data_IF_892531707398
#
_entry.id   IF_892531707398
#
_cell.length_a   1.000
_cell.length_b   1.000
_cell.length_c   1.000
_cell.angle_alpha   90.00
_cell.angle_beta   90.00
_cell.angle_gamma   90.00
#
_symmetry.space_group_name_H-M   'P 1'
#
loop_
_entity.id
_entity.type
_entity.pdbx_description
1 polymer ?
#
# COMPACT_ATOMS: atom_id res chain seq x y z
N UNK A 1 -12.29 -36.47 -18.88
CA UNK A 1 -11.60 -36.28 -17.75
C UNK A 1 -10.35 -35.20 -19.00
N UNK A 2 -10.84 -34.34 -18.90
CA UNK A 2 -9.65 -33.27 -19.66
C UNK A 2 -9.33 -32.32 -18.68
N UNK A 3 -7.91 -32.52 -18.61
CA UNK A 3 -7.19 -32.16 -17.32
C UNK A 3 -6.66 -30.53 -17.52
N UNK A 4 -7.04 -30.03 -15.97
CA UNK A 4 -6.77 -28.65 -15.67
C UNK A 4 -4.86 -28.61 -15.77
N UNK A 5 -4.48 -27.97 -17.24
CA UNK A 5 -3.31 -27.88 -16.82
C UNK A 5 -3.21 -26.70 -15.91
N UNK A 6 -2.77 -26.09 -14.84
CA UNK A 6 -2.10 -25.27 -13.89
C UNK A 6 -1.37 -24.12 -14.97
N UNK A 7 -2.17 -23.40 -15.55
CA UNK A 7 -1.15 -22.47 -16.31
C UNK A 7 -1.03 -21.40 -15.23
N UNK A 8 0.70 -21.99 -14.94
CA UNK A 8 0.98 -20.17 -13.88
C UNK A 8 0.92 -18.45 -14.48
N UNK A 9 0.64 -18.42 -14.06
CA UNK A 9 0.90 -16.76 -14.50
C UNK A 9 2.64 -16.40 -14.83
N UNK A 10 2.59 -16.01 -16.19
CA UNK A 10 4.00 -16.27 -17.17
C UNK A 10 3.86 -14.42 -17.75
N UNK A 11 4.97 -14.23 -18.45
CA UNK A 11 5.04 -13.09 -18.93
C UNK A 11 6.48 -13.31 -19.94
N UNK A 12 6.20 -13.64 -20.98
CA UNK A 12 7.22 -14.32 -21.55
C UNK A 12 7.52 -13.44 -23.36
N UNK A 13 7.06 -12.02 -23.33
CA UNK A 13 6.68 -11.07 -24.22
C UNK A 13 6.38 -10.04 -24.10
N UNK A 14 7.42 -8.72 -24.54
CA UNK A 14 6.95 -7.09 -23.87
C UNK A 14 6.01 -6.70 -25.13
N UNK A 15 5.58 -7.25 -26.14
CA UNK A 15 4.87 -7.07 -27.17
C UNK A 15 4.19 -7.78 -27.77
N UNK A 16 3.56 -9.07 -26.96
CA UNK A 16 2.12 -9.80 -27.42
C UNK A 16 0.52 -8.91 -26.41
N UNK A 17 -0.17 -9.73 -26.72
CA UNK A 17 -1.11 -9.39 -25.84
C UNK A 17 -1.21 -9.59 -24.95
N UNK A 18 -1.47 -8.62 -24.14
CA UNK A 18 -1.93 -8.36 -22.85
C UNK A 18 -3.59 -9.33 -22.07
N UNK A 19 -2.35 -10.20 -21.38
CA UNK A 19 -4.11 -10.81 -20.61
C UNK A 19 -4.44 -9.85 -19.43
N UNK A 20 -3.60 -9.82 -18.56
CA UNK A 20 -3.63 -9.72 -17.14
C UNK A 20 -2.52 -8.41 -16.42
N UNK A 21 -3.26 -7.47 -15.62
CA UNK A 21 -1.83 -6.12 -15.66
C UNK A 21 -2.26 -6.02 -14.33
N UNK A 22 -1.66 -5.88 -13.32
CA UNK A 22 -1.27 -4.92 -12.13
C UNK A 22 -0.93 -3.64 -11.83
N UNK A 23 -2.15 -2.66 -11.60
CA UNK A 23 -2.10 -1.32 -11.59
C UNK A 23 -2.34 -0.82 -9.81
N UNK A 24 -1.68 0.50 -9.90
CA UNK A 24 -2.24 0.87 -8.27
C UNK A 24 -3.03 2.15 -8.17
N UNK A 25 -3.86 2.52 -7.77
CA UNK A 25 -4.79 3.61 -8.17
C UNK A 25 -4.30 4.59 -6.85
N UNK A 26 -4.09 5.86 -7.38
CA UNK A 26 -3.39 6.63 -6.37
C UNK A 26 -4.24 6.94 -5.00
N UNK A 27 -3.72 7.05 -4.11
CA UNK A 27 -4.30 7.25 -2.90
C UNK A 27 -4.04 8.34 -1.45
N UNK A 28 -4.07 7.57 -0.55
CA UNK A 28 -3.89 8.38 0.56
C UNK A 28 -2.28 8.74 0.62
N UNK A 29 -1.31 7.30 -0.28
CA UNK A 29 -0.03 7.41 0.39
C UNK A 29 0.63 8.86 -0.68
N UNK A 30 -0.35 8.85 -1.57
CA UNK A 30 0.15 10.65 -2.07
C UNK A 30 -0.27 11.65 -1.70
N UNK A 31 -1.49 11.79 -1.21
CA UNK A 31 -2.35 12.74 -0.35
C UNK A 31 -1.36 13.39 0.91
N UNK A 32 -0.35 12.42 1.63
CA UNK A 32 0.62 12.61 2.25
C UNK A 32 2.03 13.47 1.68
N UNK A 33 2.17 13.38 0.30
CA UNK A 33 3.51 13.84 -0.26
C UNK A 33 3.11 15.53 0.27
N UNK A 34 3.98 16.20 1.23
CA UNK A 34 4.28 17.44 1.33
C UNK A 34 5.64 18.06 0.18
N UNK A 35 5.98 19.33 0.05
CA UNK A 35 6.76 20.28 -0.68
C UNK A 35 8.07 20.05 -0.12
N UNK A 36 7.43 19.66 1.46
CA UNK A 36 9.03 19.58 1.96
C UNK A 36 9.42 17.63 2.10
N UNK A 37 8.61 17.14 2.16
CA UNK A 37 9.01 15.77 1.75
C UNK A 37 9.04 14.81 0.45
N UNK A 38 8.61 15.42 -0.34
CA UNK A 38 8.66 14.66 -2.14
C UNK A 38 9.58 14.13 -2.85
N UNK A 39 10.93 14.84 -2.13
CA UNK A 39 12.07 14.05 -3.08
C UNK A 39 12.75 13.45 -1.75
N UNK A 40 12.54 13.03 -0.60
CA UNK A 40 12.67 12.09 -0.16
C UNK A 40 12.13 10.75 -0.70
N UNK A 41 10.84 10.64 -0.86
CA UNK A 41 10.03 10.09 -1.97
C UNK A 41 10.40 9.93 -3.67
N UNK A 42 10.86 9.77 -3.73
CA UNK A 42 11.34 10.07 -5.49
C UNK A 42 10.41 10.75 -6.06
N UNK A 43 9.53 11.80 -5.63
CA UNK A 43 8.54 12.43 -6.45
C UNK A 43 9.42 14.06 -6.29
N UNK A 44 9.43 14.53 -7.96
CA UNK A 44 9.50 15.63 -8.74
C UNK A 44 8.33 16.97 -7.92
N UNK A 45 7.63 16.83 -7.91
CA UNK A 45 6.09 17.30 -7.21
C UNK A 45 5.39 16.73 -6.92
N UNK A 46 4.75 17.70 -6.00
CA UNK A 46 3.66 16.82 -5.42
C UNK A 46 2.13 16.65 -6.22
N UNK A 47 1.54 15.83 -6.10
CA UNK A 47 0.47 15.41 -7.06
C UNK A 47 -0.86 15.72 -6.78
N UNK A 48 -1.58 16.25 -7.73
CA UNK A 48 -3.18 16.14 -7.93
C UNK A 48 -3.97 14.68 -7.48
N UNK A 49 -3.86 14.50 -6.65
CA UNK A 49 -4.47 13.09 -6.37
C UNK A 49 -5.36 12.61 -6.96
N UNK A 50 -7.02 13.65 -6.85
CA UNK A 50 -8.25 13.36 -7.47
C UNK A 50 -8.11 13.42 -9.01
N UNK A 51 -7.28 14.14 -9.73
CA UNK A 51 -6.90 14.39 -11.51
C UNK A 51 -5.84 13.29 -11.53
N UNK A 52 -5.07 12.47 -10.73
CA UNK A 52 -4.41 11.50 -10.86
C UNK A 52 -5.45 9.82 -11.06
N UNK A 53 -6.52 9.85 -9.86
CA UNK A 53 -7.10 8.98 -10.04
C UNK A 53 -8.08 8.98 -11.29
N UNK A 54 -8.55 10.29 -11.87
CA UNK A 54 -9.56 10.33 -12.53
C UNK A 54 -8.75 9.70 -13.92
N UNK A 55 -7.49 10.31 -14.56
CA UNK A 55 -6.54 10.01 -15.48
C UNK A 55 -6.17 8.09 -15.08
N UNK A 56 -6.05 7.74 -13.85
CA UNK A 56 -5.80 6.32 -14.01
C UNK A 56 -6.94 5.80 -14.20
N UNK A 57 -8.39 5.95 -13.50
CA UNK A 57 -9.62 5.22 -13.86
C UNK A 57 -9.65 4.91 -15.07
N UNK A 58 -9.50 6.54 -16.06
CA UNK A 58 -9.75 6.20 -17.71
C UNK A 58 -8.91 5.44 -18.28
N UNK A 59 -7.47 4.68 -17.93
CA UNK A 59 -6.58 3.92 -18.30
C UNK A 59 -6.66 2.66 -17.98
N UNK A 60 -7.55 2.47 -16.75
CA UNK A 60 -7.74 1.06 -16.29
C UNK A 60 -8.53 0.56 -17.43
N UNK A 61 -10.06 1.38 -17.41
CA UNK A 61 -11.15 1.61 -18.37
C UNK A 61 -10.53 0.88 -20.07
N UNK A 62 -9.49 1.71 -20.52
CA UNK A 62 -9.02 1.63 -21.55
C UNK A 62 -8.68 0.45 -21.89
N UNK A 63 -7.85 -0.17 -20.51
CA UNK A 63 -7.49 -1.85 -20.60
C UNK A 63 -8.52 -2.53 -21.00
N UNK A 64 -9.58 -2.30 -19.99
CA UNK A 64 -10.43 -3.24 -19.70
C UNK A 64 -11.28 -3.52 -21.19
N UNK A 65 -11.45 -2.42 -21.73
CA UNK A 65 -12.13 -2.42 -23.18
C UNK A 65 -11.50 -3.21 -23.80
N UNK A 66 -10.19 -3.36 -24.19
CA UNK A 66 -9.16 -4.38 -24.68
C UNK A 66 -9.51 -6.06 -24.41
N UNK A 67 -10.31 -5.98 -23.32
CA UNK A 67 -10.22 -7.19 -22.88
C UNK A 67 -8.96 -7.74 -21.75
N UNK A 68 -8.31 -7.10 -21.10
CA UNK A 68 -7.71 -7.15 -20.07
C UNK A 68 -7.93 -7.12 -18.98
N UNK A 69 -7.54 -8.06 -18.02
CA UNK A 69 -8.18 -8.14 -16.53
C UNK A 69 -7.11 -7.44 -16.03
N UNK A 70 -7.71 -6.45 -15.39
CA UNK A 70 -7.42 -5.18 -14.47
C UNK A 70 -7.48 -5.69 -13.07
N UNK A 71 -6.22 -6.23 -12.46
CA UNK A 71 -6.42 -6.22 -10.70
C UNK A 71 -5.72 -4.98 -10.02
N UNK A 72 -6.36 -4.25 -8.93
CA UNK A 72 -5.48 -3.10 -8.28
C UNK A 72 -4.95 -4.33 -6.58
N UNK A 73 -3.52 -3.13 -6.74
CA UNK A 73 -2.78 -3.58 -5.99
C UNK A 73 -3.35 -3.90 -5.16
N UNK A 74 -4.11 -2.48 -4.25
CA UNK A 74 -5.04 -2.42 -2.85
C UNK A 74 -5.94 -3.08 -2.79
N UNK A 75 -6.59 -4.02 -3.79
CA UNK A 75 -7.91 -4.90 -3.79
C UNK A 75 -7.03 -5.92 -3.01
N UNK A 76 -5.90 -6.39 -4.03
CA UNK A 76 -5.38 -7.73 -4.04
C UNK A 76 -4.69 -7.71 -2.10
N UNK A 77 -3.78 -6.26 -2.01
CA UNK A 77 -3.19 -6.41 -0.54
C UNK A 77 -5.03 -6.48 0.45
N UNK A 78 -5.51 -6.09 0.32
CA UNK A 78 -7.13 -6.04 1.04
C UNK A 78 -7.08 -7.12 0.97
N UNK A 79 -7.62 -8.24 0.13
CA UNK A 79 -7.76 -9.66 0.03
C UNK A 79 -6.93 -10.79 0.65
N UNK A 80 -5.82 -10.24 0.35
CA UNK A 80 -4.39 -10.65 1.13
C UNK A 80 -4.48 -10.67 3.05
N UNK A 81 -4.81 -9.60 3.52
CA UNK A 81 -4.76 -9.15 4.35
C UNK A 81 -5.72 -9.65 5.38
N UNK A 82 -6.89 -10.53 4.54
CA UNK A 82 -8.35 -11.12 4.79
C UNK A 82 -7.67 -12.54 5.51
N UNK A 83 -6.19 -13.11 4.96
CA UNK A 83 -5.63 -13.96 5.26
C UNK A 83 -4.82 -14.17 6.72
N UNK A 84 -5.33 -15.04 7.94
CA UNK A 84 -4.41 -15.07 8.87
C UNK A 84 -3.25 -14.52 8.86
N UNK A 85 -2.27 -15.89 7.98
CA UNK A 85 -0.72 -16.29 7.99
C UNK A 85 -0.73 -15.08 7.02
N UNK A 86 -0.52 -14.79 6.01
CA UNK A 86 -0.73 -13.60 5.26
C UNK A 86 -0.40 -12.18 6.02
N UNK A 87 -1.38 -11.42 6.74
CA UNK A 87 -1.51 -10.52 7.56
C UNK A 87 -0.46 -10.40 8.74
N UNK A 88 -0.11 -11.63 9.43
CA UNK A 88 0.95 -11.85 10.28
C UNK A 88 2.41 -11.44 9.54
N UNK A 89 2.45 -12.22 8.60
CA UNK A 89 3.66 -11.95 7.86
C UNK A 89 4.01 -10.74 7.89
N UNK A 90 3.14 -10.09 6.65
CA UNK A 90 2.98 -8.85 6.72
C UNK A 90 3.37 -7.56 7.68
N UNK A 91 2.58 -7.79 9.23
CA UNK A 91 2.86 -7.02 10.02
C UNK A 91 3.92 -7.13 10.52
N UNK A 92 4.43 -8.39 11.06
CA UNK A 92 5.92 -9.10 11.51
C UNK A 92 7.33 -8.01 10.58
N UNK A 93 6.87 -8.25 9.45
CA UNK A 93 7.97 -7.13 8.46
C UNK A 93 7.81 -5.74 8.69
N UNK A 94 6.95 -5.24 8.42
CA UNK A 94 6.65 -4.05 8.98
C UNK A 94 6.38 -3.35 9.78
N UNK A 95 6.72 -3.74 11.08
CA UNK A 95 6.52 -3.02 12.26
C UNK A 95 7.97 -3.93 13.29
N UNK A 96 8.99 -2.86 13.49
CA UNK A 96 9.97 -3.07 14.33
C UNK A 96 10.50 -2.55 15.50
N UNK A 97 11.13 -2.68 16.39
CA UNK A 97 11.24 -1.80 17.32
C UNK A 97 12.20 -1.34 17.11
N UNK A 98 13.27 -1.46 16.41
CA UNK A 98 14.21 -0.16 16.19
C UNK A 98 13.91 0.56 15.44
N UNK A 99 12.77 1.21 14.66
CA UNK A 99 12.18 2.20 13.91
C UNK A 99 11.28 2.80 14.64
N UNK A 100 10.50 1.98 15.19
CA UNK A 100 9.16 2.67 15.92
C UNK A 100 9.34 2.48 17.63
N UNK A 101 10.36 2.20 17.78
CA UNK A 101 10.78 2.29 19.17
C UNK A 101 10.30 1.07 20.40
N UNK A 102 10.68 0.59 21.24
CA UNK A 102 10.29 -0.92 21.80
C UNK A 102 8.42 -0.85 22.37
N UNK A 103 8.18 0.57 23.09
CA UNK A 103 7.28 0.74 23.66
C UNK A 103 6.15 1.78 22.82
N UNK A 104 6.56 1.79 21.42
CA UNK A 104 4.88 1.73 20.82
C UNK A 104 4.87 1.04 19.68
N UNK A 105 5.87 -0.33 19.43
CA UNK A 105 5.73 -1.14 18.62
C UNK A 105 4.65 -1.96 18.96
N UNK A 106 4.80 -2.65 20.46
CA UNK A 106 3.60 -3.22 20.57
C UNK A 106 2.01 -2.75 19.83
N UNK A 107 1.73 -1.35 20.17
CA UNK A 107 0.44 -0.50 20.71
C UNK A 107 -0.06 -0.63 18.84
N UNK A 108 1.19 -0.33 18.38
CA UNK A 108 1.00 -0.02 16.64
C UNK A 108 0.50 -1.51 15.94
N UNK A 109 1.69 -2.35 16.23
CA UNK A 109 0.85 -3.76 15.80
C UNK A 109 -0.30 -4.25 16.52
N UNK A 110 -0.52 -4.47 17.47
CA UNK A 110 -1.63 -4.32 18.12
C UNK A 110 -2.87 -3.59 17.64
N UNK A 111 -3.41 -2.09 17.07
CA UNK A 111 -3.91 -1.88 16.45
C UNK A 111 -3.89 -2.12 15.26
N UNK A 112 -3.03 -2.47 14.23
CA UNK A 112 -3.17 -2.72 13.29
C UNK A 112 -3.88 -4.39 12.44
N UNK A 113 -2.98 -5.22 13.50
CA UNK A 113 -3.69 -6.74 13.65
C UNK A 113 -5.31 -6.32 13.74
N UNK A 114 -6.00 -5.56 14.10
CA UNK A 114 -6.93 -5.52 14.42
C UNK A 114 -8.12 -4.57 13.62
N UNK A 115 -7.42 -4.28 12.63
CA UNK A 115 -8.08 -3.55 11.55
C UNK A 115 -8.79 -4.72 10.53
N UNK A 116 -9.90 -3.87 9.90
CA UNK A 116 -10.45 -4.48 8.84
C UNK A 116 -9.73 -4.38 7.58
N UNK A 117 -9.51 -5.68 6.98
CA UNK A 117 -8.60 -5.72 5.53
C UNK A 117 -8.30 -4.77 4.71
N UNK A 118 -9.77 -3.94 4.28
CA UNK A 118 -9.59 -2.92 3.45
C UNK A 118 -8.99 -1.81 4.16
N UNK A 119 -9.23 -0.99 5.37
CA UNK A 119 -8.38 -0.33 5.92
C UNK A 119 -7.21 -0.65 6.62
N UNK A 120 -6.60 -1.82 6.86
CA UNK A 120 -5.30 -2.21 7.18
C UNK A 120 -4.52 -2.25 5.47
N UNK A 121 -5.10 -2.67 4.48
CA UNK A 121 -4.44 -2.14 3.18
C UNK A 121 -4.24 -0.76 2.85
N UNK A 122 -5.50 0.17 3.06
CA UNK A 122 -5.24 1.28 3.07
C UNK A 122 -4.03 2.22 3.62
N UNK A 123 -3.49 1.52 5.02
CA UNK A 123 -3.01 2.21 6.18
C UNK A 123 -1.10 1.60 6.01
N UNK A 124 -1.01 0.38 5.37
CA UNK A 124 -0.33 0.16 4.83
C UNK A 124 0.40 0.64 4.03
N UNK A 125 -0.35 0.85 2.88
CA UNK A 125 0.16 1.51 1.71
C UNK A 125 0.03 3.01 2.12
N UNK A 126 -0.60 4.00 2.68
CA UNK A 126 -0.96 5.25 2.70
C UNK A 126 -0.03 5.43 3.83
N UNK A 127 0.16 5.19 4.78
CA UNK A 127 1.20 5.32 6.27
C UNK A 127 0.17 5.67 7.29
N UNK A 128 0.56 5.89 8.40
CA UNK A 128 -0.59 6.61 9.75
C UNK A 128 0.67 7.55 10.26
N UNK A 129 -0.16 8.76 10.79
CA UNK A 129 -0.38 10.32 11.52
C UNK A 129 0.04 9.32 13.08
N UNK A 130 -0.12 10.42 14.04
CA UNK A 130 -0.21 10.37 15.45
C UNK A 130 -1.45 10.70 15.47
N UNK A 131 -2.31 11.73 15.36
CA UNK A 131 -3.43 12.06 14.78
C UNK A 131 -4.30 10.71 15.02
N UNK A 132 -4.42 9.90 14.15
CA UNK A 132 -5.12 8.75 13.62
C UNK A 132 -4.77 7.54 14.16
N UNK A 133 -3.45 7.61 14.86
CA UNK A 133 -3.36 6.32 15.87
C UNK A 133 -3.74 7.01 17.48
N UNK A 134 -3.89 7.95 17.44
CA UNK A 134 -4.49 8.31 19.10
C UNK A 134 -6.32 8.34 19.29
N UNK A 135 -6.46 8.42 17.71
CA UNK A 135 -8.13 8.29 17.82
C UNK A 135 -8.56 6.53 18.12
N UNK A 136 -7.31 5.84 18.00
CA UNK A 136 -8.42 4.61 18.24
C UNK A 136 -7.39 3.70 19.34
N UNK A 137 -6.30 4.38 20.04
CA UNK A 137 -5.28 3.81 21.35
C UNK A 137 -5.06 5.29 22.55
N UNK A 138 -4.81 5.17 23.27
CA UNK A 138 -4.38 5.93 24.08
C UNK A 138 -2.91 5.90 23.72
N UNK A 139 -1.92 7.36 23.87
CA UNK A 139 -0.65 7.83 23.36
C UNK A 139 -0.05 6.31 24.59
N UNK A 140 0.99 5.88 23.64
CA UNK A 140 1.83 5.18 24.45
C UNK A 140 2.86 5.41 25.16
N UNK A 141 3.29 5.00 25.93
CA UNK A 141 4.62 5.52 26.62
C UNK A 141 6.16 5.66 26.12
N UNK A 142 5.85 5.71 24.72
CA UNK A 142 6.88 6.25 24.03
C UNK A 142 7.38 7.55 23.70
N UNK A 143 8.42 7.98 24.04
CA UNK A 143 9.57 9.03 23.42
C UNK A 143 9.17 9.50 21.85
N UNK A 144 9.15 8.29 21.04
CA UNK A 144 8.50 8.39 19.68
C UNK A 144 7.67 9.23 19.31
N UNK A 145 6.81 8.36 19.93
CA UNK A 145 5.53 8.82 19.76
C UNK A 145 5.22 10.16 20.65
N UNK A 146 5.32 10.36 21.78
CA UNK A 146 5.28 12.03 22.76
C UNK A 146 6.06 13.11 21.99
N UNK A 147 7.04 12.53 20.85
CA UNK A 147 8.03 13.58 20.54
C UNK A 147 7.20 14.15 19.07
N UNK A 148 6.67 13.15 18.40
CA UNK A 148 6.05 13.55 17.34
C UNK A 148 4.65 14.81 17.49
N UNK A 149 4.76 15.49 16.12
CA UNK A 149 3.66 16.13 16.32
C UNK A 149 2.81 15.87 15.94
N UNK A 150 1.03 15.57 15.75
CA UNK A 150 -0.02 15.44 15.35
C UNK A 150 -0.17 14.87 13.91
N UNK A 151 0.52 15.52 12.87
CA UNK A 151 0.13 15.11 11.65
C UNK A 151 1.73 14.85 11.22
N UNK A 152 2.61 14.14 11.99
CA UNK A 152 3.82 13.57 11.67
C UNK A 152 3.09 11.73 11.49
N UNK A 153 4.15 11.17 10.69
CA UNK A 153 3.96 9.84 10.01
C UNK A 153 4.59 9.01 11.07
N UNK A 154 4.04 8.22 11.72
CA UNK A 154 4.55 7.18 12.51
C UNK A 154 4.56 5.99 11.90
N UNK A 155 3.51 5.23 10.53
CA UNK A 155 4.09 4.89 9.35
C UNK A 155 4.30 5.70 8.47
N UNK A 156 5.50 5.69 7.41
CA UNK A 156 5.48 6.01 6.57
C UNK A 156 4.74 5.79 5.06
N UNK A 157 4.10 6.86 4.29
CA UNK A 157 3.47 6.44 3.02
C UNK A 157 4.77 5.36 1.69
N UNK A 158 3.99 4.75 1.35
CA UNK A 158 4.19 4.05 -0.32
C UNK A 158 3.96 4.66 -1.42
N UNK A 159 4.39 6.21 -1.73
CA UNK A 159 4.05 6.09 -2.95
C UNK A 159 4.01 6.03 -4.11
N UNK A 160 5.24 5.05 -4.04
CA UNK A 160 6.40 4.48 -5.23
C UNK A 160 5.50 3.48 -5.66
N UNK A 161 4.74 2.70 -5.23
CA UNK A 161 3.52 1.70 -5.45
C UNK A 161 2.80 2.42 -6.61
N UNK A 162 3.06 3.45 -6.85
CA UNK A 162 2.16 3.65 -8.28
C UNK A 162 2.62 2.87 -9.55
N UNK A 163 4.28 3.00 -9.49
CA UNK A 163 4.94 2.60 -10.13
C UNK A 163 5.19 0.78 -9.90
N UNK A 164 4.07 0.12 -10.12
CA UNK A 164 4.08 -1.46 -10.05
C UNK A 164 4.98 -2.37 -10.99
N UNK A 165 5.54 -1.60 -11.71
CA UNK A 165 6.74 -2.27 -12.40
C UNK A 165 7.65 -2.96 -11.47
N UNK A 166 8.09 -2.14 -10.34
CA UNK A 166 9.62 -2.10 -9.61
C UNK A 166 9.80 -2.93 -8.86
N UNK A 167 8.84 -3.55 -8.09
CA UNK A 167 8.85 -3.83 -6.47
C UNK A 167 8.70 -5.60 -6.94
N UNK A 168 8.10 -6.02 -8.25
CA UNK A 168 8.10 -7.38 -8.82
C UNK A 168 8.10 -7.34 -10.15
N UNK A 169 8.56 -8.62 -10.97
CA UNK A 169 8.61 -8.63 -12.26
C UNK A 169 8.17 -10.25 -12.37
N UNK A 170 7.31 -10.22 -13.23
CA UNK A 170 7.26 -11.88 -13.99
C UNK A 170 8.04 -11.82 -15.40
N UNK A 171 8.09 -13.34 -15.19
CA UNK A 171 9.47 -14.15 -16.04
C UNK A 171 8.83 -15.64 -15.98
#
# INVERSE_FOLDING_TARGET
MCGWVLTGMTVDSETERLDEVILHRPGLELERLTPASKDDYLFDEVVWVERAQHEHDAFAVLLRDQGVRVHLLGDLLAETMALPEARKHVLDGTFDERVQGPLAVDALYNLFARLEPGLLARHLIGGMTKRELLEHVEAPSSVVVHSALPDDLLLPPLPNHLFTRDPSAWI
#
